data_IF_505381107645
#
_entry.id   IF_505381107645
#
_cell.length_a   1.000
_cell.length_b   1.000
_cell.length_c   1.000
_cell.angle_alpha   90.00
_cell.angle_beta   90.00
_cell.angle_gamma   90.00
#
_symmetry.space_group_name_H-M   'P 1'
#
loop_
_entity.id
_entity.type
_entity.pdbx_description
1 polymer ?
#
# COMPACT_ATOMS: atom_id res chain seq x y z
N UNK A 1 -19.67 4.28 32.30
CA UNK A 1 -19.19 5.03 31.63
C UNK A 1 -18.89 5.30 30.45
N UNK A 2 -19.21 6.73 29.56
CA UNK A 2 -19.56 7.23 28.76
C UNK A 2 -18.78 7.49 27.89
N UNK A 3 -18.22 6.32 27.11
CA UNK A 3 -17.11 7.29 26.13
C UNK A 3 -17.42 7.93 25.32
N UNK A 4 -16.82 9.12 25.02
CA UNK A 4 -17.55 10.38 24.15
C UNK A 4 -17.64 9.78 22.64
N UNK A 5 -18.72 9.98 21.70
CA UNK A 5 -19.21 9.52 20.86
C UNK A 5 -17.99 9.98 19.92
N UNK A 6 -17.27 10.95 19.90
CA UNK A 6 -16.28 10.93 18.94
C UNK A 6 -14.94 10.08 19.36
N UNK A 7 -14.80 9.88 20.42
CA UNK A 7 -14.07 8.76 20.45
C UNK A 7 -14.06 7.47 20.26
N UNK A 8 -14.51 7.04 19.67
CA UNK A 8 -15.20 5.91 18.75
C UNK A 8 -15.43 6.08 17.55
N UNK A 9 -15.62 6.95 16.82
CA UNK A 9 -15.81 7.61 15.79
C UNK A 9 -14.37 8.19 14.88
N UNK A 10 -13.49 8.58 16.29
CA UNK A 10 -11.86 8.55 15.78
C UNK A 10 -10.92 7.53 15.74
N UNK A 11 -11.22 6.44 16.87
CA UNK A 11 -11.07 5.07 16.87
C UNK A 11 -11.22 4.46 15.59
N UNK A 12 -12.53 4.72 15.10
CA UNK A 12 -12.52 3.66 13.84
C UNK A 12 -12.44 4.03 12.54
N UNK A 13 -12.14 5.29 12.65
CA UNK A 13 -11.34 6.13 11.46
C UNK A 13 -9.76 6.19 11.36
N UNK A 14 -9.32 6.31 12.66
CA UNK A 14 -7.75 6.08 12.96
C UNK A 14 -6.86 4.36 12.83
N UNK A 15 -7.91 2.88 12.73
CA UNK A 15 -7.58 1.90 12.97
C UNK A 15 -7.38 1.35 11.17
N UNK A 16 -8.04 2.04 10.51
CA UNK A 16 -7.32 1.94 8.91
C UNK A 16 -6.21 2.13 8.56
N UNK A 17 -6.08 3.78 9.00
CA UNK A 17 -5.26 4.68 8.35
C UNK A 17 -3.70 4.15 9.21
N UNK A 18 -3.99 3.54 10.47
CA UNK A 18 -2.59 3.14 10.86
C UNK A 18 -2.48 2.04 10.38
N UNK A 19 -3.42 0.86 10.39
CA UNK A 19 -3.03 -0.57 9.95
C UNK A 19 -2.62 -0.56 7.84
N UNK A 20 -3.15 0.35 7.39
CA UNK A 20 -2.93 0.53 5.70
C UNK A 20 -1.54 1.32 5.74
N UNK A 21 -0.81 2.10 6.40
CA UNK A 21 0.12 2.64 6.73
C UNK A 21 1.30 1.31 7.52
N UNK A 22 1.12 0.82 7.95
CA UNK A 22 1.75 -0.10 8.62
C UNK A 22 1.91 -1.24 7.89
N UNK A 23 1.04 -1.56 6.98
CA UNK A 23 0.99 -2.67 5.67
C UNK A 23 2.01 -2.08 4.43
N UNK A 24 2.13 -0.61 3.91
CA UNK A 24 2.78 -0.12 3.37
C UNK A 24 4.45 -0.06 3.06
N UNK A 25 4.67 0.24 4.79
CA UNK A 25 6.11 -0.08 5.30
C UNK A 25 6.69 -1.53 5.58
N UNK A 26 5.52 -2.53 5.89
CA UNK A 26 5.89 -4.02 5.92
C UNK A 26 5.99 -4.52 4.40
N UNK A 27 5.44 -3.80 3.27
CA UNK A 27 5.29 -4.37 1.82
C UNK A 27 6.92 -3.65 1.44
N UNK A 28 7.17 -2.60 2.15
CA UNK A 28 8.27 -2.04 1.67
C UNK A 28 9.99 -2.76 1.84
N UNK A 29 9.68 -2.79 3.53
CA UNK A 29 10.60 -3.90 4.18
C UNK A 29 10.78 -4.91 3.58
N UNK A 30 9.85 -5.72 3.30
CA UNK A 30 9.62 -6.95 2.84
C UNK A 30 10.69 -7.00 1.36
N UNK A 31 10.63 -6.07 0.64
CA UNK A 31 11.22 -5.70 -0.85
C UNK A 31 12.34 -5.96 -0.75
N UNK A 32 12.91 -4.80 0.09
CA UNK A 32 14.02 -3.68 0.62
C UNK A 32 15.00 -4.86 0.94
N UNK A 33 14.63 -5.54 1.86
CA UNK A 33 15.22 -6.93 2.52
C UNK A 33 15.63 -8.15 1.20
N UNK A 34 14.42 -8.51 0.39
CA UNK A 34 14.59 -9.33 -0.63
C UNK A 34 15.51 -9.01 -1.54
N UNK A 35 15.32 -7.49 -2.10
CA UNK A 35 15.86 -7.27 -3.43
C UNK A 35 17.17 -6.37 -3.33
N UNK A 36 17.21 -6.02 -1.56
CA UNK A 36 18.41 -4.70 -1.67
C UNK A 36 18.07 -3.68 -2.32
N UNK A 37 17.17 -3.13 -2.48
CA UNK A 37 16.32 -1.71 -3.04
C UNK A 37 17.03 -0.57 -2.51
N UNK A 38 17.16 0.69 -2.63
CA UNK A 38 17.18 1.65 -2.18
C UNK A 38 16.19 2.30 -1.03
N UNK A 39 16.48 2.24 0.33
CA UNK A 39 15.41 1.91 1.11
C UNK A 39 14.62 3.47 1.13
N UNK A 40 15.24 4.82 1.01
CA UNK A 40 14.17 5.73 0.63
C UNK A 40 12.98 5.86 -0.01
N UNK A 41 13.21 6.03 -0.94
CA UNK A 41 12.28 5.49 -2.34
C UNK A 41 11.39 4.54 -2.01
N UNK A 42 12.10 3.00 -1.67
CA UNK A 42 11.59 2.10 -1.44
C UNK A 42 10.09 2.37 -0.58
N UNK A 43 10.59 2.95 0.61
CA UNK A 43 9.36 3.00 1.50
C UNK A 43 8.57 3.95 0.99
N UNK A 44 8.66 5.39 0.89
CA UNK A 44 7.87 5.90 -0.31
C UNK A 44 6.75 5.72 -1.46
N UNK A 45 6.99 4.65 -1.88
CA UNK A 45 6.29 3.76 -2.92
C UNK A 45 5.52 2.87 -2.30
N UNK A 46 6.13 1.87 -0.94
CA UNK A 46 5.18 1.48 -0.17
C UNK A 46 3.92 1.58 0.34
N UNK A 47 4.54 3.04 0.66
CA UNK A 47 3.16 3.46 1.40
C UNK A 47 2.06 4.58 0.68
N UNK A 48 2.75 4.77 -0.77
CA UNK A 48 1.96 5.43 -1.68
C UNK A 48 1.57 4.08 -1.96
N UNK A 49 1.59 3.41 -2.47
CA UNK A 49 0.87 1.86 -3.07
C UNK A 49 0.30 1.19 -2.30
N UNK A 50 0.66 0.95 -1.09
CA UNK A 50 -0.72 0.29 0.05
C UNK A 50 -1.94 1.47 -0.06
N UNK A 51 -1.77 2.36 -0.01
CA UNK A 51 -2.80 3.58 0.02
C UNK A 51 -3.87 3.73 -1.39
N UNK A 52 -2.47 3.58 -2.25
CA UNK A 52 -3.58 3.28 -3.84
C UNK A 52 -4.48 1.74 -3.45
N UNK A 53 -3.59 1.19 -3.44
CA UNK A 53 -4.26 -0.11 -3.48
C UNK A 53 -5.43 -0.57 -2.59
N UNK A 54 -5.27 0.10 -1.33
CA UNK A 54 -6.32 -0.22 -0.13
C UNK A 54 -7.71 1.07 -0.76
N UNK A 55 -7.28 1.86 -1.45
CA UNK A 55 -8.82 3.11 -1.70
C UNK A 55 -9.55 2.20 -2.84
N UNK A 56 -8.90 1.30 -3.87
CA UNK A 56 -8.76 0.82 -5.30
C UNK A 56 -9.53 -0.55 -4.51
N UNK A 57 -9.19 -1.48 -3.64
CA UNK A 57 -9.66 -2.67 -2.65
C UNK A 57 -10.60 -2.55 -2.32
N UNK A 58 -11.06 -0.97 -1.27
CA UNK A 58 -11.81 -0.86 -0.74
C UNK A 58 -13.66 -0.61 -1.48
N UNK A 59 -13.25 0.14 -2.71
CA UNK A 59 -14.18 0.64 -3.33
C UNK A 59 -15.01 -0.88 -3.77
N UNK A 60 -14.29 -1.34 -4.52
CA UNK A 60 -14.09 -3.17 -4.73
C UNK A 60 -15.04 -4.13 -3.74
N UNK A 61 -14.51 -3.85 -2.65
CA UNK A 61 -15.23 -4.92 -1.69
C UNK A 61 -16.56 -4.20 -0.79
N UNK A 62 -16.34 -3.01 -1.45
CA UNK A 62 -17.69 -1.97 -0.69
C UNK A 62 -18.90 -2.50 -1.93
N UNK A 63 -18.57 -2.60 -3.34
CA UNK A 63 -19.81 -2.93 -3.82
C UNK A 63 -19.92 -4.43 -3.24
N UNK A 64 -19.24 -5.24 -3.49
CA UNK A 64 -19.50 -6.77 -2.86
C UNK A 64 -19.98 -6.80 -1.47
N UNK A 65 -19.80 -6.43 -0.45
CA UNK A 65 -20.84 -5.80 0.96
C UNK A 65 -22.51 -5.33 0.60
N UNK A 66 -22.60 -4.27 -0.14
CA UNK A 66 -23.52 -4.08 -0.70
C UNK A 66 -24.77 -5.24 -1.49
N UNK A 67 -23.93 -6.07 -2.40
CA UNK A 67 -24.37 -7.07 -3.09
C UNK A 67 -24.72 -8.19 -2.14
N UNK A 68 -24.07 -8.58 -1.25
CA UNK A 68 -23.99 -9.95 -0.17
C UNK A 68 -24.52 -9.33 0.82
N UNK A 69 -24.89 -8.21 1.19
CA UNK A 69 -25.16 -7.79 2.63
C UNK A 69 -24.16 -7.86 3.33
N UNK A 70 -23.01 -7.63 3.70
CA UNK A 70 -21.83 -8.17 4.73
C UNK A 70 -21.00 -7.29 4.73
N UNK A 71 -20.45 -7.02 5.75
CA UNK A 71 -19.62 -5.91 5.72
C UNK A 71 -18.09 -6.01 6.17
N UNK A 72 -17.48 -7.74 5.89
CA UNK A 72 -15.88 -7.85 6.47
C UNK A 72 -15.42 -7.80 5.00
N UNK A 73 -15.96 -7.86 3.47
CA UNK A 73 -15.46 -8.00 1.70
C UNK A 73 -14.51 -6.91 1.94
N UNK A 74 -14.76 -5.21 2.32
CA UNK A 74 -14.47 -4.01 2.25
C UNK A 74 -13.08 -4.23 3.03
N UNK A 75 -13.07 -4.76 4.41
CA UNK A 75 -11.59 -4.47 5.09
C UNK A 75 -11.11 -5.42 4.40
N UNK A 76 -11.03 -6.65 3.70
CA UNK A 76 -10.36 -7.82 3.36
C UNK A 76 -9.51 -7.17 1.87
N UNK A 77 -10.60 -6.72 1.02
CA UNK A 77 -10.03 -6.55 0.02
C UNK A 77 -9.38 -5.26 -0.31
N UNK A 78 -9.60 -4.59 0.79
CA UNK A 78 -8.56 -2.86 0.81
C UNK A 78 -7.60 -3.46 1.48
N UNK A 79 -7.50 -4.45 2.76
CA UNK A 79 -5.93 -4.71 3.09
C UNK A 79 -4.71 -5.99 2.33
N UNK A 80 -5.70 -6.95 1.49
CA UNK A 80 -5.43 -7.13 0.69
C UNK A 80 -4.66 -6.74 -1.12
N UNK A 81 -5.53 -5.66 -1.01
CA UNK A 81 -5.12 -5.06 -2.63
C UNK A 81 -3.83 -4.05 -1.69
N UNK A 82 -3.81 -4.03 -0.82
CA UNK A 82 -2.86 -2.08 -0.29
C UNK A 82 -1.43 -2.99 -0.14
N UNK A 83 -1.49 -4.50 0.09
CA UNK A 83 -0.31 -5.20 0.62
C UNK A 83 0.22 -5.24 -1.16
N UNK A 84 -0.32 -6.25 -2.33
CA UNK A 84 -0.58 -6.29 -3.55
C UNK A 84 0.23 -5.02 -3.96
N UNK A 85 -0.57 -4.15 -4.09
CA UNK A 85 0.20 -2.61 -4.57
C UNK A 85 1.32 -2.19 -3.96
N UNK A 86 1.45 -2.31 -2.77
CA UNK A 86 2.87 -1.61 -1.92
C UNK A 86 3.76 -2.45 -2.72
N UNK A 87 3.77 -4.31 -2.55
CA UNK A 87 4.91 -4.64 -3.18
C UNK A 87 5.38 -4.46 -4.34
N UNK A 88 4.22 -4.28 -5.35
CA UNK A 88 4.16 -4.45 -6.61
C UNK A 88 5.02 -3.11 -7.10
N UNK A 89 5.08 -1.44 -6.60
CA UNK A 89 5.47 -0.47 -6.93
C UNK A 89 6.92 -0.53 -6.37
N UNK A 90 6.94 -1.37 -5.24
CA UNK A 90 8.63 -1.05 -5.03
C UNK A 90 9.69 -1.63 -5.82
N UNK A 91 8.85 -3.15 -6.37
CA UNK A 91 9.34 -4.15 -7.39
C UNK A 91 9.23 -3.54 -8.69
N UNK A 92 8.89 -2.66 -9.28
CA UNK A 92 9.07 -1.90 -10.41
C UNK A 92 9.81 -0.88 -10.35
N UNK A 93 10.55 -0.46 -9.63
CA UNK A 93 11.85 0.59 -9.38
C UNK A 93 12.22 0.19 -10.25
N UNK A 94 12.99 -0.79 -10.30
CA UNK A 94 14.31 -1.46 -10.96
C UNK A 94 14.42 -1.65 -12.14
N UNK A 95 12.97 -1.51 -12.78
CA UNK A 95 12.96 -1.15 -14.47
C UNK A 95 13.29 0.07 -15.15
N UNK A 96 13.59 1.10 -14.05
CA UNK A 96 13.34 2.43 -14.59
C UNK A 96 15.00 2.99 -14.68
N UNK A 97 15.69 2.20 -14.75
CA UNK A 97 17.67 2.94 -14.68
C UNK A 97 17.66 2.56 -16.27
N UNK A 98 17.96 3.60 -16.92
CA UNK A 98 18.35 3.78 -18.49
C UNK A 98 19.82 3.20 -18.03
N UNK A 99 20.32 2.34 -19.15
CA UNK A 99 21.84 1.46 -18.85
C UNK A 99 22.39 3.27 -19.61
N UNK A 100 22.81 4.04 -19.44
CA UNK A 100 23.90 5.18 -19.18
C UNK A 100 25.12 4.15 -19.86
N UNK A 101 25.14 3.28 -20.92
CA UNK A 101 26.44 2.59 -21.31
C UNK A 101 26.71 2.88 -22.83
N UNK A 102 25.41 3.52 -23.48
CA UNK A 102 25.38 3.65 -24.99
C UNK A 102 25.57 5.30 -25.87
N UNK A 103 26.61 5.95 -25.07
CA UNK A 103 27.34 7.40 -25.39
C UNK A 103 28.56 6.92 -25.75
N UNK A 104 28.92 6.15 -27.00
CA UNK A 104 30.22 5.95 -27.32
C UNK A 104 31.17 7.24 -27.56
N UNK A 105 32.13 7.22 -27.41
CA UNK A 105 33.48 8.09 -27.62
C UNK A 105 33.73 8.34 -29.28
N UNK A 106 33.17 9.07 -29.77
CA UNK A 106 33.81 9.37 -30.95
C UNK A 106 35.60 9.91 -30.73
N UNK A 107 36.54 8.31 -31.12
CA UNK A 107 37.81 9.05 -31.33
C UNK A 107 38.37 9.62 -32.93
#
# INVERSE_FOLDING_TARGET
>A
MRVPVGARIVGGMLMPIVSVTVLGFVGAVVVVSLRRTPVGRSLLLGIVGAWLGFAAGAIAGALVDVVLGTGWVLALAGHAAAFAAATALVVGQRQDRPSADGAGTPS
#
